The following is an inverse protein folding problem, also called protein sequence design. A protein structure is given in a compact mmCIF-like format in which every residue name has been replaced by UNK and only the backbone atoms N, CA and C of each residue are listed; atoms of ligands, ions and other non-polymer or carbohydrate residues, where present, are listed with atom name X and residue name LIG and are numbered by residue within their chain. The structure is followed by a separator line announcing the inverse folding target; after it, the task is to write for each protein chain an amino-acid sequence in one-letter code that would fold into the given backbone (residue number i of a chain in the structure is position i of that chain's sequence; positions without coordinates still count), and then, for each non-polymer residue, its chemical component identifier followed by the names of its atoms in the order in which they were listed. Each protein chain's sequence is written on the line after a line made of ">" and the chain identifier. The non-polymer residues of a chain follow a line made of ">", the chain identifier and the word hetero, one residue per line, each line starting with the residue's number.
data_IF_480855544543
#
_entry.id   IF_480855544543
#
_cell.length_a   1.000
_cell.length_b   1.000
_cell.length_c   1.000
_cell.angle_alpha   90.00
_cell.angle_beta   90.00
_cell.angle_gamma   90.00
#
_symmetry.space_group_name_H-M   'P 1'
#
loop_
_entity.id
_entity.type
_entity.pdbx_description
1 polymer ?
#
# COMPACT_ATOMS: atom_id res chain seq x y z
N UNK A 1 28.16 4.53 -7.92
CA UNK A 1 29.03 4.40 -8.72
C UNK A 1 29.78 2.96 -8.00
N UNK A 2 29.94 2.15 -6.79
CA UNK A 2 30.77 0.85 -6.74
C UNK A 2 29.97 -0.15 -7.18
N UNK A 3 28.27 -0.03 -6.83
CA UNK A 3 27.36 -1.45 -7.29
C UNK A 3 27.57 -1.52 -8.87
N UNK A 4 27.50 -0.11 -10.19
CA UNK A 4 27.99 0.07 -11.33
C UNK A 4 29.46 -0.30 -12.44
N UNK A 5 29.98 -0.47 -11.30
CA UNK A 5 31.56 -0.65 -11.33
C UNK A 5 31.98 -2.54 -10.93
N UNK A 6 31.61 -2.73 -9.95
CA UNK A 6 31.59 -4.00 -9.15
C UNK A 6 30.95 -5.08 -10.51
N UNK A 7 29.67 -4.61 -10.79
CA UNK A 7 28.70 -5.39 -11.93
C UNK A 7 29.39 -5.03 -13.25
N UNK A 8 29.82 -4.53 -13.93
CA UNK A 8 31.03 -4.04 -14.77
C UNK A 8 31.96 -5.53 -14.73
N UNK A 9 32.62 -5.63 -13.67
CA UNK A 9 33.54 -6.31 -13.38
C UNK A 9 33.24 -7.76 -13.73
N UNK A 10 32.27 -7.73 -13.01
CA UNK A 10 31.09 -9.27 -12.73
C UNK A 10 30.98 -9.77 -14.35
N UNK A 11 30.48 -8.84 -15.34
CA UNK A 11 29.91 -9.20 -16.68
C UNK A 11 31.15 -9.32 -17.63
N UNK A 12 31.84 -8.47 -17.12
CA UNK A 12 33.32 -9.46 -17.87
C UNK A 12 33.83 -10.46 -17.63
N UNK A 13 33.71 -10.81 -16.43
CA UNK A 13 34.19 -12.56 -16.07
C UNK A 13 33.27 -13.74 -16.17
N UNK A 14 32.26 -12.94 -16.09
CA UNK A 14 31.16 -13.76 -17.26
C UNK A 14 31.58 -14.22 -18.82
N UNK A 15 31.38 -12.78 -19.23
CA UNK A 15 31.66 -13.05 -20.86
C UNK A 15 33.03 -14.15 -20.85
N UNK A 16 34.14 -13.98 -20.10
CA UNK A 16 35.24 -14.57 -20.44
C UNK A 16 35.33 -16.15 -19.85
N UNK A 17 33.89 -16.51 -19.18
CA UNK A 17 33.69 -17.96 -18.92
C UNK A 17 32.57 -18.89 -20.13
N UNK A 18 32.06 -17.52 -21.25
CA UNK A 18 31.08 -18.43 -21.83
C UNK A 18 32.03 -17.87 -23.12
N UNK A 19 32.98 -17.31 -23.30
CA UNK A 19 33.70 -17.54 -24.39
C UNK A 19 34.22 -18.63 -24.93
N UNK A 20 34.45 -19.65 -24.27
CA UNK A 20 35.31 -20.86 -24.17
C UNK A 20 33.94 -21.74 -25.12
N UNK A 21 33.07 -21.57 -24.93
CA UNK A 21 31.51 -22.23 -25.11
C UNK A 21 31.81 -22.15 -27.11
N UNK A 22 31.63 -23.58 -27.56
CA UNK A 22 31.85 -23.57 -28.86
C UNK A 22 30.35 -23.96 -29.39
N UNK A 23 29.68 -23.78 -30.27
CA UNK A 23 28.58 -24.09 -30.58
C UNK A 23 27.97 -25.99 -31.53
N UNK A 24 27.11 -26.41 -30.61
CA UNK A 24 27.01 -27.70 -30.83
C UNK A 24 26.57 -28.19 -32.51
N UNK A 25 27.11 -29.62 -32.97
CA UNK A 25 26.47 -29.63 -34.25
C UNK A 25 24.90 -30.22 -33.56
N UNK A 26 24.39 -30.16 -34.70
CA UNK A 26 23.14 -31.02 -34.85
C UNK A 26 22.91 -32.42 -34.22
N UNK A 27 23.67 -33.36 -34.69
CA UNK A 27 23.54 -34.94 -34.14
C UNK A 27 23.77 -35.21 -32.78
N UNK A 28 24.89 -33.99 -32.21
CA UNK A 28 25.03 -33.99 -30.53
C UNK A 28 24.26 -33.29 -30.05
N UNK A 29 23.21 -32.08 -30.59
CA UNK A 29 22.32 -31.79 -29.77
C UNK A 29 21.32 -32.64 -29.78
N UNK A 30 20.42 -33.75 -30.99
CA UNK A 30 19.45 -35.15 -30.27
C UNK A 30 20.41 -35.86 -29.53
N UNK A 31 21.71 -36.27 -29.03
CA UNK A 31 21.99 -37.24 -28.40
C UNK A 31 22.03 -37.07 -26.95
N UNK A 32 22.12 -35.16 -27.17
CA UNK A 32 22.13 -34.61 -25.84
C UNK A 32 20.62 -34.52 -25.03
N UNK A 33 20.11 -34.57 -26.16
CA UNK A 33 18.20 -34.27 -25.43
C UNK A 33 18.29 -35.81 -25.16
N UNK A 34 18.25 -36.81 -26.09
CA UNK A 34 17.57 -38.17 -25.51
C UNK A 34 18.44 -38.84 -24.34
N UNK A 35 19.80 -38.07 -23.88
CA UNK A 35 20.26 -38.57 -22.54
C UNK A 35 19.42 -37.05 -21.44
N UNK A 36 19.14 -36.58 -21.44
CA UNK A 36 18.26 -35.57 -20.52
C UNK A 36 17.05 -36.24 -20.23
N UNK A 37 16.39 -36.38 -21.47
CA UNK A 37 15.17 -37.29 -21.00
C UNK A 37 15.39 -38.32 -20.19
N UNK A 38 16.32 -38.99 -20.67
CA UNK A 38 17.23 -40.09 -19.35
C UNK A 38 17.09 -39.49 -17.42
N UNK A 39 17.31 -38.54 -17.68
CA UNK A 39 17.39 -37.74 -16.49
C UNK A 39 19.22 -37.08 -16.43
N UNK A 40 19.94 -37.70 -17.50
CA UNK A 40 21.35 -37.43 -17.31
C UNK A 40 21.54 -35.44 -17.06
N UNK A 41 22.05 -35.26 -15.99
CA UNK A 41 22.34 -33.78 -15.72
C UNK A 41 23.65 -33.00 -16.06
N UNK A 42 25.34 -34.27 -16.68
CA UNK A 42 25.72 -33.38 -17.06
C UNK A 42 25.72 -33.34 -18.71
N UNK A 43 24.58 -34.01 -19.34
CA UNK A 43 24.27 -33.76 -21.00
C UNK A 43 23.14 -32.31 -20.63
N UNK A 44 22.28 -32.26 -19.68
CA UNK A 44 21.67 -30.82 -19.66
C UNK A 44 22.55 -29.92 -19.70
N UNK A 45 23.66 -29.85 -18.86
CA UNK A 45 24.54 -29.01 -18.48
C UNK A 45 25.72 -28.44 -19.95
N UNK A 46 26.00 -29.90 -20.25
CA UNK A 46 26.61 -29.38 -21.48
C UNK A 46 25.66 -28.98 -22.74
N UNK A 47 24.37 -29.15 -22.87
CA UNK A 47 23.89 -28.39 -23.76
C UNK A 47 23.25 -26.92 -23.55
N UNK A 48 23.31 -26.89 -21.92
CA UNK A 48 23.16 -25.00 -21.57
C UNK A 48 24.52 -24.43 -22.01
N UNK A 49 26.02 -25.05 -21.42
CA UNK A 49 26.80 -23.98 -21.47
C UNK A 49 27.28 -23.64 -22.95
N UNK A 50 26.87 -24.62 -24.03
CA UNK A 50 26.91 -24.37 -25.22
C UNK A 50 26.33 -22.99 -25.88
N UNK A 51 25.11 -22.84 -25.62
CA UNK A 51 24.02 -22.11 -25.84
C UNK A 51 23.88 -20.93 -25.37
N UNK A 52 24.67 -20.74 -23.79
CA UNK A 52 24.97 -19.33 -23.02
C UNK A 52 25.23 -18.18 -23.86
N UNK A 53 25.88 -18.17 -24.67
CA UNK A 53 26.13 -16.83 -25.61
C UNK A 53 24.72 -16.17 -26.35
N UNK A 54 24.46 -17.21 -26.81
CA UNK A 54 22.78 -16.64 -27.37
C UNK A 54 22.22 -16.29 -26.90
N UNK A 55 21.66 -16.35 -25.50
CA UNK A 55 21.03 -16.28 -24.07
C UNK A 55 21.48 -14.76 -24.23
N UNK A 56 22.85 -14.06 -24.11
CA UNK A 56 23.26 -12.69 -24.37
C UNK A 56 22.94 -12.05 -25.41
N UNK A 57 22.70 -12.63 -26.41
CA UNK A 57 22.06 -11.47 -28.14
C UNK A 57 20.67 -11.98 -27.39
N UNK A 58 20.05 -12.68 -26.92
CA UNK A 58 18.64 -12.36 -26.63
C UNK A 58 18.25 -11.36 -25.87
N UNK A 59 18.92 -11.57 -24.75
CA UNK A 59 18.89 -10.29 -23.77
C UNK A 59 19.08 -8.85 -23.99
N UNK A 60 20.27 -8.96 -24.75
CA UNK A 60 20.49 -7.31 -25.50
C UNK A 60 19.48 -7.05 -25.98
N UNK A 61 18.67 -7.54 -26.82
CA UNK A 61 17.06 -6.88 -27.42
C UNK A 61 16.18 -6.34 -26.49
N UNK A 62 16.35 -6.64 -25.01
CA UNK A 62 15.60 -6.07 -24.08
C UNK A 62 16.03 -5.01 -22.88
N UNK A 63 17.50 -4.60 -23.11
CA UNK A 63 18.17 -3.58 -22.13
C UNK A 63 17.28 -2.32 -22.43
N UNK A 64 17.43 -1.90 -21.02
CA UNK A 64 17.19 -0.32 -20.94
C UNK A 64 15.26 -0.33 -20.79
N UNK A 65 14.85 -1.55 -20.69
CA UNK A 65 13.33 -1.58 -19.77
C UNK A 65 13.55 -1.54 -18.17
N UNK A 66 14.47 -1.59 -17.25
CA UNK A 66 14.06 -1.16 -15.73
C UNK A 66 14.64 -1.60 -15.36
N UNK A 67 15.50 -3.15 -15.76
CA UNK A 67 16.40 -4.23 -15.35
C UNK A 67 17.63 -3.98 -15.78
N UNK A 68 18.96 -4.66 -15.37
CA UNK A 68 19.78 -4.52 -15.00
C UNK A 68 20.36 -5.58 -16.86
N UNK A 69 21.63 -5.90 -17.11
CA UNK A 69 21.95 -6.69 -18.38
C UNK A 69 22.29 -8.04 -17.67
N UNK A 70 22.97 -7.91 -16.19
CA UNK A 70 22.46 -9.19 -15.59
C UNK A 70 22.09 -10.00 -15.36
N UNK A 71 20.83 -9.20 -14.76
CA UNK A 71 19.45 -9.46 -14.40
C UNK A 71 18.62 -10.05 -15.68
N UNK A 72 18.73 -9.71 -16.51
CA UNK A 72 18.36 -9.96 -17.74
C UNK A 72 18.75 -11.37 -19.05
N UNK A 73 20.04 -11.41 -18.12
CA UNK A 73 20.91 -12.64 -18.78
C UNK A 73 20.80 -14.05 -17.83
N UNK A 74 20.46 -13.40 -16.92
CA UNK A 74 20.30 -14.49 -15.26
C UNK A 74 18.93 -15.01 -15.74
N UNK A 75 17.65 -14.35 -15.96
CA UNK A 75 16.42 -14.06 -16.31
C UNK A 75 16.57 -15.65 -17.76
N UNK A 76 16.96 -15.01 -18.69
CA UNK A 76 16.72 -15.81 -19.47
C UNK A 76 17.86 -17.27 -19.45
N UNK A 77 18.53 -17.17 -18.92
CA UNK A 77 19.28 -18.51 -19.02
C UNK A 77 18.17 -19.95 -17.78
N UNK A 78 17.40 -19.28 -16.74
CA UNK A 78 16.23 -19.95 -16.31
C UNK A 78 15.46 -20.67 -17.67
N UNK A 79 15.12 -19.49 -18.75
CA UNK A 79 14.45 -19.70 -19.82
C UNK A 79 14.83 -21.20 -20.76
N UNK A 80 16.51 -20.79 -20.76
CA UNK A 80 16.93 -22.05 -21.00
C UNK A 80 17.40 -23.19 -20.97
N UNK A 81 17.24 -22.86 -19.37
CA UNK A 81 17.26 -24.71 -18.90
C UNK A 81 16.02 -25.15 -18.74
N UNK A 82 14.61 -24.41 -18.91
CA UNK A 82 13.50 -25.18 -19.31
C UNK A 82 13.38 -25.13 -20.24
N UNK A 83 13.92 -24.82 -21.23
CA UNK A 83 14.12 -25.29 -22.84
C UNK A 83 14.82 -26.33 -22.85
N UNK A 84 15.77 -26.49 -22.38
CA UNK A 84 16.48 -28.09 -22.18
C UNK A 84 16.03 -29.11 -21.53
N UNK A 85 15.15 -28.87 -20.68
CA UNK A 85 14.44 -30.00 -19.87
C UNK A 85 13.34 -30.79 -20.77
N UNK A 86 12.46 -29.76 -21.38
CA UNK A 86 11.73 -30.19 -22.00
C UNK A 86 11.81 -30.11 -23.82
N UNK A 87 13.27 -30.16 -24.61
CA UNK A 87 13.21 -30.06 -26.02
C UNK A 87 13.36 -31.42 -26.33
N UNK A 88 13.14 -32.15 -27.74
CA UNK A 88 12.65 -33.35 -28.18
C UNK A 88 13.61 -32.71 -29.52
N UNK A 89 14.48 -33.99 -29.31
CA UNK A 89 15.21 -33.96 -30.62
C UNK A 89 14.57 -34.37 -31.73
N UNK A 90 13.88 -35.43 -31.91
CA UNK A 90 13.40 -36.56 -32.63
C UNK A 90 12.09 -35.75 -33.44
N UNK A 91 12.03 -33.72 -33.19
CA UNK A 91 11.04 -33.10 -34.27
C UNK A 91 11.97 -31.93 -35.37
N UNK A 92 13.26 -32.91 -35.51
CA UNK A 92 14.36 -32.07 -36.55
C UNK A 92 14.50 -30.58 -36.98
N UNK A 93 14.02 -29.84 -35.53
CA UNK A 93 14.49 -28.28 -35.40
C UNK A 93 15.57 -28.38 -34.60
N UNK A 94 16.62 -26.89 -34.90
CA UNK A 94 17.58 -26.75 -34.31
C UNK A 94 17.23 -26.83 -32.68
N UNK A 95 18.22 -27.09 -31.93
CA UNK A 95 17.52 -26.37 -30.31
C UNK A 95 17.35 -25.06 -30.65
N UNK A 96 17.98 -24.25 -30.66
CA UNK A 96 18.30 -22.33 -30.36
C UNK A 96 16.71 -22.62 -31.04
N UNK A 97 15.89 -22.90 -32.34
CA UNK A 97 14.61 -22.10 -33.00
C UNK A 97 13.56 -22.70 -31.32
N UNK A 98 13.61 -23.90 -30.80
CA UNK A 98 12.95 -23.83 -29.76
C UNK A 98 13.48 -23.21 -28.31
N UNK A 99 14.20 -22.96 -28.09
CA UNK A 99 14.76 -22.11 -26.73
C UNK A 99 14.58 -20.77 -26.90
N UNK A 100 14.37 -20.07 -28.46
CA UNK A 100 13.91 -18.60 -28.27
C UNK A 100 13.18 -18.25 -27.59
N UNK A 101 11.70 -18.70 -27.61
CA UNK A 101 10.25 -18.68 -27.15
C UNK A 101 10.72 -18.62 -25.92
N UNK A 102 11.10 -19.98 -24.78
CA UNK A 102 11.23 -19.90 -23.73
C UNK A 102 12.39 -18.70 -23.21
N UNK A 103 13.47 -18.44 -23.52
CA UNK A 103 14.36 -17.49 -22.82
C UNK A 103 13.52 -16.02 -23.03
N UNK A 104 12.85 -15.64 -24.33
CA UNK A 104 12.24 -14.23 -24.33
C UNK A 104 10.81 -14.38 -23.38
N UNK A 105 10.55 -15.46 -23.30
CA UNK A 105 9.21 -15.73 -21.84
C UNK A 105 9.73 -15.02 -20.88
N UNK A 106 10.76 -15.91 -20.46
CA UNK A 106 11.60 -15.88 -18.80
C UNK A 106 11.80 -14.82 -18.90
N UNK A 107 12.61 -13.72 -19.71
CA UNK A 107 12.91 -12.05 -19.49
C UNK A 107 12.00 -11.43 -19.75
N UNK A 108 10.56 -11.38 -20.53
CA UNK A 108 9.78 -10.70 -20.32
C UNK A 108 8.82 -10.69 -18.97
N UNK A 109 8.90 -11.91 -18.26
CA UNK A 109 8.61 -12.40 -17.27
C UNK A 109 9.25 -12.10 -16.19
N UNK A 110 10.50 -11.57 -16.03
CA UNK A 110 11.73 -11.35 -15.41
C UNK A 110 10.95 -9.49 -15.25
N UNK A 111 11.58 -8.78 -16.21
CA UNK A 111 11.35 -7.28 -16.33
C UNK A 111 9.31 -6.99 -15.93
N UNK A 112 8.13 -7.95 -16.47
CA UNK A 112 6.86 -7.48 -15.94
C UNK A 112 7.03 -7.93 -13.89
N UNK A 113 8.11 -8.80 -13.24
CA UNK A 113 7.78 -8.92 -11.95
C UNK A 113 8.92 -8.17 -11.21
N UNK A 114 9.81 -7.47 -11.61
CA UNK A 114 11.33 -6.85 -11.11
C UNK A 114 11.36 -5.69 -11.38
N UNK A 115 11.12 -5.03 -12.71
CA UNK A 115 11.31 -3.90 -13.22
C UNK A 115 10.84 -2.64 -12.58
N UNK A 116 9.71 -2.64 -11.55
CA UNK A 116 9.03 -1.61 -11.01
C UNK A 116 9.70 -2.15 -9.22
N UNK A 117 9.61 -0.58 -8.71
CA UNK A 117 9.86 -0.89 -7.45
C UNK A 117 8.18 -0.94 -6.43
N UNK A 118 7.08 -0.76 -7.33
CA UNK A 118 5.88 -1.29 -7.14
C UNK A 118 5.54 -2.37 -8.07
N UNK A 119 5.08 -2.98 -7.42
CA UNK A 119 5.07 -4.60 -8.34
C UNK A 119 3.90 -4.44 -8.86
N UNK A 120 3.46 -4.68 -10.53
CA UNK A 120 1.92 -5.27 -10.85
C UNK A 120 1.63 -6.28 -11.10
N UNK A 121 0.61 -6.84 -11.39
CA UNK A 121 -0.02 -8.22 -12.03
C UNK A 121 0.43 -8.22 -13.15
N UNK A 122 0.89 -9.53 -14.08
CA UNK A 122 1.16 -9.55 -14.90
C UNK A 122 0.12 -8.67 -16.17
N UNK A 123 -1.28 -9.31 -16.42
CA UNK A 123 -1.95 -8.78 -16.91
C UNK A 123 -2.38 -7.38 -16.62
N UNK A 124 -1.84 -6.32 -16.00
CA UNK A 124 -2.16 -4.83 -15.63
C UNK A 124 -0.79 -4.84 -16.58
N UNK A 125 0.61 -4.79 -16.74
CA UNK A 125 1.61 -4.96 -17.64
C UNK A 125 1.84 -5.02 -19.03
N UNK A 126 0.46 -6.19 -19.38
CA UNK A 126 0.28 -6.78 -20.70
C UNK A 126 -0.57 -5.42 -21.38
N UNK A 127 -1.96 -5.08 -20.07
CA UNK A 127 -2.37 -3.72 -20.67
C UNK A 127 -1.71 -2.66 -20.54
N UNK A 128 -1.01 -2.02 -20.35
CA UNK A 128 -0.19 -0.94 -20.15
C UNK A 128 1.09 -0.73 -21.11
N UNK A 129 1.45 -1.84 -21.61
CA UNK A 129 2.76 -2.30 -22.96
C UNK A 129 1.25 -1.96 -24.25
N UNK A 130 0.09 -2.86 -24.10
CA UNK A 130 -1.07 -2.17 -25.50
C UNK A 130 -1.37 -1.01 -25.14
N UNK A 131 -1.48 -0.23 -24.37
CA UNK A 131 -1.76 1.22 -24.57
C UNK A 131 -0.92 1.60 -25.01
N UNK A 132 0.39 1.64 -23.97
CA UNK A 132 1.99 2.34 -24.66
C UNK A 132 1.92 2.38 -26.27
N UNK A 133 1.62 1.02 -26.75
CA UNK A 133 1.65 0.82 -28.20
C UNK A 133 1.23 1.45 -28.90
N UNK A 134 -0.60 1.40 -28.67
CA UNK A 134 -1.61 2.17 -29.00
C UNK A 134 -0.94 3.38 -29.45
N UNK A 135 -1.01 3.95 -28.29
CA UNK A 135 -0.47 5.33 -27.81
C UNK A 135 0.51 6.19 -28.93
N UNK A 136 1.64 5.21 -29.17
CA UNK A 136 2.93 5.35 -29.64
C UNK A 136 2.29 4.94 -31.40
N UNK A 137 1.33 4.19 -31.92
CA UNK A 137 0.96 4.33 -33.00
C UNK A 137 0.13 5.65 -33.67
N UNK A 138 -0.76 6.28 -32.24
CA UNK A 138 -1.58 6.96 -32.82
C UNK A 138 -0.60 8.04 -32.78
N UNK A 139 0.05 8.77 -32.14
CA UNK A 139 1.06 9.79 -31.93
C UNK A 139 2.02 9.95 -33.10
N UNK A 140 2.08 8.29 -33.65
CA UNK A 140 2.91 8.77 -35.27
C UNK A 140 2.01 8.91 -36.21
N UNK A 141 0.47 8.74 -36.47
CA UNK A 141 -0.40 8.82 -37.53
C UNK A 141 -0.97 10.09 -37.14
N UNK A 142 -0.55 10.82 -36.15
CA UNK A 142 -1.10 12.37 -35.87
C UNK A 142 -0.45 13.01 -36.14
N UNK A 143 0.73 12.92 -35.75
CA UNK A 143 2.48 13.95 -35.54
C UNK A 143 2.22 14.74 -34.22
N UNK A 144 1.33 15.55 -33.73
CA UNK A 144 1.62 16.32 -32.95
C UNK A 144 1.32 16.30 -31.33
N UNK A 145 0.05 15.45 -31.07
CA UNK A 145 -0.33 15.31 -29.70
C UNK A 145 -0.23 13.71 -29.11
N UNK A 146 -0.27 13.72 -27.96
CA UNK A 146 -0.43 13.03 -27.17
C UNK A 146 -1.91 12.42 -27.22
N UNK A 147 -1.89 10.98 -27.34
CA UNK A 147 -3.44 10.70 -27.16
C UNK A 147 -4.35 10.35 -26.10
N UNK A 148 -5.34 11.38 -26.14
CA UNK A 148 -6.30 11.44 -24.75
C UNK A 148 -6.18 10.07 -24.22
N UNK A 149 -6.85 9.84 -22.71
CA UNK A 149 -7.35 8.21 -22.52
C UNK A 149 -8.51 8.19 -22.91
N UNK A 150 -9.62 8.96 -23.42
CA UNK A 150 -10.67 8.35 -24.49
C UNK A 150 -10.24 7.82 -25.23
N UNK A 151 -9.29 8.52 -26.27
CA UNK A 151 -9.15 8.12 -27.52
C UNK A 151 -8.62 6.56 -27.90
N UNK A 152 -7.98 6.14 -26.39
CA UNK A 152 -6.96 5.20 -26.17
C UNK A 152 -8.23 4.02 -25.73
N UNK A 153 -9.08 4.73 -25.32
CA UNK A 153 -10.01 3.87 -24.96
C UNK A 153 -11.08 3.15 -25.78
N UNK A 154 -11.09 4.08 -26.76
CA UNK A 154 -12.22 4.09 -27.94
C UNK A 154 -11.52 2.69 -29.05
N UNK A 155 -10.02 3.24 -29.21
CA UNK A 155 -9.26 2.08 -29.78
C UNK A 155 -8.77 1.24 -29.95
N UNK A 156 -8.93 1.13 -28.03
CA UNK A 156 -8.43 -0.56 -27.56
C UNK A 156 -10.04 -1.64 -27.22
N UNK A 157 -11.05 -0.38 -27.75
CA UNK A 157 -12.68 -0.96 -27.10
C UNK A 157 -12.58 -1.37 -25.53
N UNK A 158 -12.16 -0.34 -24.50
CA UNK A 158 -12.11 -0.92 -23.19
C UNK A 158 -12.46 0.15 -22.40
N UNK A 159 -13.40 0.29 -21.07
CA UNK A 159 -13.67 1.12 -20.36
C UNK A 159 -12.84 2.30 -20.05
N UNK A 160 -13.35 3.70 -20.38
CA UNK A 160 -12.44 4.88 -19.86
C UNK A 160 -11.48 4.80 -18.43
N UNK A 161 -12.62 4.28 -17.28
CA UNK A 161 -12.29 3.95 -16.17
C UNK A 161 -10.77 3.11 -15.96
N UNK A 162 -11.52 1.97 -16.91
CA UNK A 162 -9.94 0.72 -16.83
C UNK A 162 -8.72 1.39 -17.71
N UNK A 163 -8.98 2.45 -18.66
CA UNK A 163 -7.56 2.83 -19.14
C UNK A 163 -6.94 3.68 -18.18
N UNK A 164 -8.04 5.09 -17.69
CA UNK A 164 -7.42 5.58 -16.53
C UNK A 164 -6.79 4.88 -15.39
N UNK A 165 -7.31 3.64 -14.50
CA UNK A 165 -6.83 3.25 -13.54
C UNK A 165 -5.50 2.64 -14.01
N UNK A 166 -5.15 1.67 -15.31
CA UNK A 166 -4.06 1.41 -15.99
C UNK A 166 -2.95 2.04 -15.71
N UNK A 167 -2.92 3.74 -16.74
CA UNK A 167 -2.55 4.76 -17.04
C UNK A 167 -2.11 5.39 -15.28
N UNK A 168 -2.46 5.14 -14.08
CA UNK A 168 -2.34 5.48 -12.85
C UNK A 168 -1.66 4.62 -12.34
N UNK A 169 -1.49 3.55 -12.38
CA UNK A 169 -0.91 2.48 -12.26
C UNK A 169 0.54 1.96 -12.55
N UNK A 170 0.59 2.79 -13.94
CA UNK A 170 1.73 2.88 -14.82
C UNK A 170 2.75 3.86 -14.11
N UNK A 171 2.64 5.32 -13.69
CA UNK A 171 3.46 6.30 -13.11
C UNK A 171 4.46 5.49 -12.60
N UNK A 172 5.58 6.01 -12.89
CA UNK A 172 7.21 5.40 -12.09
C UNK A 172 6.92 6.19 -10.81
N UNK A 173 7.93 5.77 -9.60
CA UNK A 173 8.21 6.37 -8.58
C UNK A 173 9.38 7.30 -8.96
N UNK A 174 9.25 8.17 -8.29
CA UNK A 174 10.47 9.17 -8.29
C UNK A 174 11.19 8.83 -6.67
N UNK A 175 12.22 9.75 -6.64
CA UNK A 175 12.98 9.14 -5.43
C UNK A 175 12.87 10.63 -4.67
N UNK A 176 12.68 10.26 -3.33
CA UNK A 176 12.37 11.68 -2.60
C UNK A 176 13.84 12.50 -2.21
N UNK A 177 14.89 11.33 -2.74
CA UNK A 177 16.32 12.19 -2.48
C UNK A 177 16.62 12.75 -3.25
N UNK A 178 16.45 13.05 -5.05
CA UNK A 178 16.05 14.11 -5.82
C UNK A 178 16.20 15.18 -5.80
N UNK A 179 17.45 16.02 -5.75
CA UNK A 179 17.58 17.38 -5.52
C UNK A 179 17.04 17.89 -6.90
N UNK A 180 16.33 19.17 -6.51
CA UNK A 180 16.01 20.30 -7.74
C UNK A 180 16.69 21.07 -7.56
N UNK A 181 17.61 20.97 -9.00
CA UNK A 181 18.73 21.59 -10.09
C UNK A 181 19.49 22.37 -8.44
N UNK A 182 20.64 22.92 -8.74
CA UNK A 182 21.79 23.41 -8.40
C UNK A 182 21.90 23.64 -6.62
N UNK A 183 20.91 23.56 -5.67
CA UNK A 183 21.20 23.61 -4.51
C UNK A 183 21.08 22.13 -3.95
N UNK A 184 22.15 21.84 -3.29
CA UNK A 184 21.88 20.21 -2.76
C UNK A 184 20.98 20.01 -1.68
N UNK A 185 20.71 21.05 -1.14
CA UNK A 185 20.04 21.26 -0.28
C UNK A 185 18.69 21.08 -0.14
N UNK A 186 17.85 21.22 -1.28
CA UNK A 186 16.75 21.21 -1.73
C UNK A 186 16.49 19.72 -2.47
N UNK A 187 16.17 19.03 -1.43
CA UNK A 187 15.46 17.73 -1.91
C UNK A 187 13.56 17.41 -1.97
N UNK A 188 13.12 16.47 -2.35
CA UNK A 188 11.63 16.33 -1.99
C UNK A 188 11.56 16.27 -0.50
N UNK A 189 12.81 15.56 0.00
CA UNK A 189 12.36 14.73 1.44
C UNK A 189 12.38 16.48 2.46
N UNK A 190 13.10 17.15 2.34
CA UNK A 190 13.04 18.17 2.95
C UNK A 190 11.81 19.55 2.72
N UNK A 191 11.13 19.11 1.58
CA UNK A 191 10.20 20.07 1.40
C UNK A 191 8.36 19.26 1.72
N UNK A 192 8.53 17.93 1.94
CA UNK A 192 7.12 17.48 2.37
C UNK A 192 7.12 17.38 4.01
N UNK A 193 6.22 17.77 4.51
CA UNK A 193 5.18 18.08 5.85
C UNK A 193 5.26 16.69 6.01
N UNK A 194 5.88 16.55 7.70
CA UNK A 194 5.38 15.46 8.76
C UNK A 194 3.34 15.82 8.96
N UNK A 195 2.53 15.06 8.26
CA UNK A 195 1.52 15.36 8.81
C UNK A 195 1.22 14.53 10.09
N UNK A 196 1.85 13.36 10.51
CA UNK A 196 1.76 12.83 11.86
C UNK A 196 1.96 13.58 13.05
N UNK A 197 2.93 14.66 12.62
CA UNK A 197 3.19 15.51 14.14
C UNK A 197 2.17 16.74 14.59
N UNK A 198 1.73 16.26 15.50
CA UNK A 198 0.53 17.43 16.10
C UNK A 198 1.36 18.79 16.06
N UNK A 199 0.77 19.57 14.97
CA UNK A 199 1.27 21.08 15.19
C UNK A 199 1.43 21.74 16.93
N UNK A 200 2.86 22.76 17.36
CA UNK A 200 2.50 22.94 18.44
C UNK A 200 1.93 23.83 19.20
N UNK A 201 0.80 24.44 18.34
CA UNK A 201 -0.06 25.58 18.24
C UNK A 201 -1.09 24.60 18.68
N UNK A 202 -1.26 23.60 17.68
CA UNK A 202 -2.94 22.92 18.09
C UNK A 202 -2.51 22.04 19.67
N UNK A 203 -1.67 21.55 20.69
CA UNK A 203 -1.50 21.41 21.45
C UNK A 203 -1.30 21.68 22.92
N UNK A 204 -1.37 23.76 22.49
CA UNK A 204 -1.53 24.78 23.33
C UNK A 204 -2.92 24.74 23.41
N UNK A 205 -3.80 24.99 22.24
CA UNK A 205 -4.50 25.47 21.91
C UNK A 205 -6.02 24.44 22.69
N UNK A 206 -5.31 22.75 22.62
CA UNK A 206 -5.79 21.89 23.26
C UNK A 206 -5.83 22.07 25.10
N UNK A 207 -5.16 22.54 25.56
CA UNK A 207 -4.40 22.64 26.69
C UNK A 207 -5.44 23.60 27.68
N UNK A 208 -5.10 24.87 26.53
CA UNK A 208 -6.41 25.88 27.07
C UNK A 208 -7.86 25.53 27.29
N UNK A 209 -8.34 24.94 25.93
CA UNK A 209 -9.47 24.30 25.60
C UNK A 209 -9.85 23.44 26.74
N UNK A 210 -8.98 22.83 27.62
CA UNK A 210 -9.44 22.06 28.67
C UNK A 210 -9.42 22.66 30.12
N UNK A 211 -8.49 24.00 30.22
CA UNK A 211 -8.17 24.45 31.15
C UNK A 211 -9.90 25.51 31.20
N UNK A 212 -10.03 25.89 30.23
CA UNK A 212 -11.89 26.61 30.16
C UNK A 212 -12.47 25.59 30.47
N UNK A 213 -12.79 24.31 29.68
CA UNK A 213 -14.02 23.50 29.85
C UNK A 213 -13.64 23.40 31.58
N UNK A 214 -12.76 23.19 32.28
CA UNK A 214 -12.44 23.20 33.67
C UNK A 214 -12.87 24.10 34.37
N UNK A 215 -12.63 25.48 34.38
CA UNK A 215 -13.43 26.74 34.62
C UNK A 215 -14.85 26.90 34.99
N UNK A 216 -15.83 26.28 33.49
CA UNK A 216 -16.92 25.98 33.19
C UNK A 216 -17.27 24.91 33.85
N UNK A 217 -16.93 23.78 34.03
CA UNK A 217 -17.17 22.72 34.94
C UNK A 217 -17.11 23.05 36.34
N UNK A 218 -16.17 23.84 36.85
CA UNK A 218 -16.06 23.89 38.28
C UNK A 218 -17.06 25.55 38.93
N UNK A 219 -17.72 26.19 37.74
CA UNK A 219 -18.88 26.94 38.25
C UNK A 219 -20.82 26.09 37.74
N UNK A 220 -20.34 24.85 38.03
CA UNK A 220 -21.63 23.87 38.41
C UNK A 220 -21.29 23.16 39.55
N UNK A 221 -22.70 22.69 40.11
CA UNK A 221 -22.78 22.09 41.48
C UNK A 221 -22.42 20.47 41.37
N UNK A 222 -21.33 19.97 42.85
CA UNK A 222 -20.58 19.03 42.32
C UNK A 222 -21.58 18.08 41.52
N UNK A 223 -22.82 17.75 41.89
CA UNK A 223 -23.42 16.52 41.38
C UNK A 223 -23.56 16.60 40.22
N UNK A 224 -23.82 18.14 39.58
CA UNK A 224 -24.34 18.27 38.24
C UNK A 224 -23.00 17.99 37.33
N UNK A 225 -21.66 18.15 38.05
CA UNK A 225 -20.46 18.59 37.67
C UNK A 225 -19.74 16.83 37.17
N UNK A 226 -20.03 16.09 38.47
CA UNK A 226 -19.92 14.62 38.40
C UNK A 226 -20.45 14.05 37.04
N UNK A 227 -21.48 14.38 36.99
CA UNK A 227 -22.65 13.75 35.99
C UNK A 227 -21.95 13.98 34.57
N UNK A 228 -21.54 14.86 34.15
CA UNK A 228 -21.07 15.63 32.90
C UNK A 228 -19.91 14.86 32.69
N UNK A 229 -18.70 14.51 33.25
CA UNK A 229 -17.52 13.94 33.60
C UNK A 229 -17.94 12.60 33.23
N UNK A 230 -18.23 12.31 33.69
CA UNK A 230 -18.83 10.62 33.68
C UNK A 230 -19.98 10.63 32.35
N UNK A 231 -20.22 11.36 32.16
CA UNK A 231 -20.83 10.91 30.76
C UNK A 231 -19.87 11.09 29.28
N UNK A 232 -18.82 12.31 29.11
CA UNK A 232 -18.28 12.87 28.42
C UNK A 232 -17.14 11.69 28.93
N UNK A 233 -16.31 11.63 29.51
CA UNK A 233 -15.28 10.63 29.70
C UNK A 233 -14.13 12.01 29.75
N UNK A 234 -14.36 12.96 30.40
CA UNK A 234 -13.91 14.39 30.37
C UNK A 234 -12.23 14.00 31.46
N UNK A 235 -12.03 13.31 32.54
CA UNK A 235 -11.30 12.89 33.24
C UNK A 235 -10.46 11.43 33.14
N UNK A 236 -9.88 11.19 31.63
CA UNK A 236 -9.30 9.83 31.11
C UNK A 236 -10.30 8.35 31.58
N UNK A 237 -11.55 8.70 31.97
CA UNK A 237 -12.03 7.78 31.87
C UNK A 237 -13.49 7.47 30.79
N UNK A 238 -13.47 6.47 30.05
CA UNK A 238 -14.17 6.02 29.06
C UNK A 238 -15.52 6.34 29.36
N UNK A 239 -16.29 6.70 28.31
CA UNK A 239 -18.03 7.59 28.37
C UNK A 239 -19.09 6.72 29.14
N UNK A 240 -19.45 7.12 30.03
CA UNK A 240 -20.37 5.69 30.42
C UNK A 240 -22.21 6.12 29.86
N UNK A 241 -22.93 5.26 29.70
CA UNK A 241 -24.45 5.92 29.64
C UNK A 241 -25.02 6.25 30.78
N UNK A 242 -26.15 6.55 30.54
CA UNK A 242 -27.26 7.48 31.52
C UNK A 242 -27.29 6.33 32.50
N UNK A 243 -27.58 4.74 32.26
CA UNK A 243 -28.05 3.81 32.95
C UNK A 243 -26.52 3.55 34.17
N UNK A 244 -25.42 3.44 33.49
CA UNK A 244 -24.14 3.25 34.29
C UNK A 244 -24.03 4.45 35.49
N UNK A 245 -24.27 5.30 34.70
CA UNK A 245 -24.30 6.42 35.47
C UNK A 245 -25.59 6.75 36.85
N UNK A 246 -26.59 6.75 36.38
CA UNK A 246 -27.39 6.19 36.77
C UNK A 246 -27.78 5.11 38.31
N UNK A 247 -26.60 3.90 37.80
CA UNK A 247 -25.93 2.63 38.75
C UNK A 247 -25.54 2.61 40.02
N UNK A 248 -24.08 4.02 39.42
CA UNK A 248 -22.96 4.16 39.92
C UNK A 248 -23.68 5.69 40.97
N UNK A 249 -24.15 5.90 40.90
CA UNK A 249 -24.52 7.50 41.64
C UNK A 249 -25.93 7.22 42.61
N UNK A 250 -26.60 6.16 42.48
CA UNK A 250 -27.89 5.43 43.40
C UNK A 250 -28.91 6.24 42.78
N UNK A 251 -29.16 6.88 41.21
CA UNK A 251 -29.90 7.55 40.58
C UNK A 251 -30.81 7.00 39.47
N UNK A 252 -32.08 7.02 39.36
CA UNK A 252 -32.59 6.35 38.02
C UNK A 252 -31.91 7.45 36.79
N UNK A 253 -32.16 6.44 36.01
CA UNK A 253 -31.36 7.11 34.44
C UNK A 253 -32.43 8.52 34.14
N UNK A 254 -33.59 7.95 34.26
CA UNK A 254 -34.32 9.20 33.89
C UNK A 254 -33.87 10.53 34.87
N UNK A 255 -33.61 10.75 35.96
CA UNK A 255 -32.99 11.49 36.79
C UNK A 255 -31.62 12.27 36.13
N UNK A 256 -31.15 11.47 35.88
CA UNK A 256 -29.07 11.33 34.96
C UNK A 256 -29.85 12.13 33.73
N UNK A 257 -30.68 11.90 33.02
CA UNK A 257 -31.45 12.60 31.70
C UNK A 257 -31.32 14.01 32.15
N UNK A 258 -32.45 14.48 33.51
CA UNK A 258 -32.70 15.47 33.84
C UNK A 258 -31.74 16.49 34.24
N UNK A 259 -30.74 15.95 35.18
CA UNK A 259 -29.61 16.57 35.46
C UNK A 259 -28.78 17.10 34.30
N UNK A 260 -28.64 16.47 33.47
CA UNK A 260 -27.33 16.32 32.06
C UNK A 260 -28.45 18.15 30.88
N UNK A 261 -29.57 18.01 30.80
CA UNK A 261 -29.98 18.96 29.96
C UNK A 261 -30.56 19.91 30.97
N UNK A 262 -30.06 19.91 32.26
CA UNK A 262 -30.38 21.21 33.41
C UNK A 262 -28.59 21.76 33.37
N UNK A 263 -27.78 21.04 32.79
CA UNK A 263 -26.20 21.63 33.14
C UNK A 263 -25.89 21.85 31.84
N UNK A 264 -26.25 21.28 30.68
CA UNK A 264 -26.52 21.88 29.53
C UNK A 264 -26.91 23.09 29.12
N UNK A 265 -28.16 23.69 29.73
CA UNK A 265 -28.73 24.84 29.53
C UNK A 265 -28.18 25.68 30.69
N UNK A 266 -26.98 25.50 31.42
CA UNK A 266 -26.29 26.61 32.13
C UNK A 266 -25.05 26.32 31.59
N UNK A 267 -24.72 25.87 30.63
CA UNK A 267 -23.64 26.12 29.90
C UNK A 267 -23.88 26.54 28.70
N UNK A 268 -25.17 26.71 28.07
CA UNK A 268 -25.69 27.71 26.76
C UNK A 268 -26.18 28.78 27.76
N UNK A 269 -25.62 29.56 28.77
CA UNK A 269 -25.94 31.21 29.11
C UNK A 269 -24.70 31.87 28.73
N UNK A 270 -24.93 32.98 28.38
CA UNK A 270 -23.64 33.83 27.50
C UNK A 270 -22.76 34.19 28.10
N UNK A 271 -22.61 34.30 29.49
CA UNK A 271 -21.60 34.58 29.98
C UNK A 271 -21.00 33.28 30.21
N UNK A 272 -21.26 32.06 29.87
CA UNK A 272 -20.19 30.90 30.44
C UNK A 272 -20.13 30.44 28.72
N UNK A 273 -20.46 30.36 27.71
CA UNK A 273 -20.36 30.28 26.77
C UNK A 273 -19.55 31.18 25.43
N UNK A 274 -19.41 31.89 26.16
CA UNK A 274 -18.36 33.39 25.44
C UNK A 274 -17.02 32.88 25.58
N UNK A 275 -16.37 31.87 27.04
CA UNK A 275 -15.16 31.18 27.68
C UNK A 275 -14.86 30.26 26.39
N UNK A 276 -15.89 29.31 25.73
CA UNK A 276 -15.57 28.37 25.26
C UNK A 276 -16.06 28.69 23.33
N UNK A 277 -16.86 29.80 23.05
CA UNK A 277 -17.29 30.23 21.98
C UNK A 277 -15.83 30.29 20.97
N UNK A 278 -14.51 30.93 21.75
CA UNK A 278 -13.40 31.51 21.42
C UNK A 278 -13.21 30.54 20.17
N UNK A 279 -12.89 28.98 20.64
CA UNK A 279 -12.67 28.21 19.99
C UNK A 279 -13.89 27.59 18.87
N UNK A 280 -14.22 28.18 18.17
CA UNK A 280 -15.47 27.78 17.29
C UNK A 280 -14.95 28.56 16.31
N UNK A 281 -13.63 29.36 15.81
CA UNK A 281 -13.56 29.83 14.78
C UNK A 281 -12.97 28.89 13.71
N UNK A 282 -13.95 28.38 12.48
CA UNK A 282 -13.42 28.42 11.28
C UNK A 282 -12.47 27.12 10.98
N UNK A 283 -12.50 26.32 11.41
CA UNK A 283 -11.86 25.00 11.26
C UNK A 283 -12.89 23.91 10.52
N UNK A 284 -12.59 23.50 9.43
CA UNK A 284 -12.76 22.28 8.98
C UNK A 284 -11.91 21.54 9.75
N UNK A 285 -13.02 19.32 9.92
CA UNK A 285 -13.29 18.92 10.84
C UNK A 285 -12.04 18.05 11.35
N UNK A 286 -10.88 18.61 12.43
CA UNK A 286 -10.28 18.48 12.60
C UNK A 286 -10.35 17.56 13.66
N UNK A 287 -11.18 17.76 14.52
CA UNK A 287 -11.72 16.87 15.24
C UNK A 287 -12.32 15.28 14.83
N UNK A 288 -12.36 15.27 13.78
CA UNK A 288 -13.05 13.85 12.97
C UNK A 288 -11.30 13.17 12.40
N UNK A 289 -10.03 14.08 12.46
CA UNK A 289 -8.74 13.27 11.70
C UNK A 289 -8.09 12.50 12.90
N UNK A 290 -8.32 13.06 14.31
CA UNK A 290 -7.89 12.38 15.39
C UNK A 290 -8.75 11.15 15.73
N UNK A 291 -10.04 11.21 15.75
CA UNK A 291 -11.09 10.37 15.89
C UNK A 291 -10.73 8.87 14.93
N UNK A 292 -10.55 9.07 13.76
CA UNK A 292 -10.16 8.16 12.31
C UNK A 292 -8.80 7.54 12.68
N UNK A 293 -7.80 8.92 12.92
CA UNK A 293 -6.41 8.07 13.42
C UNK A 293 -6.49 7.11 14.32
N UNK A 294 -6.98 7.51 15.90
CA UNK A 294 -7.46 6.16 16.46
C UNK A 294 -7.75 5.00 16.52
N UNK A 295 -8.59 5.25 15.51
CA UNK A 295 -9.51 3.70 14.86
C UNK A 295 -8.50 3.02 14.18
N UNK A 296 -7.78 3.80 12.98
CA UNK A 296 -7.18 2.87 12.29
C UNK A 296 -6.01 2.37 13.29
N UNK A 297 -4.86 3.07 13.85
CA UNK A 297 -4.02 2.25 14.71
C UNK A 297 -4.53 1.17 15.77
N UNK A 298 -6.02 1.19 16.13
CA UNK A 298 -6.56 0.15 16.64
C UNK A 298 -7.05 -0.99 16.05
N UNK A 299 -7.05 -1.70 14.58
CA UNK A 299 -7.69 -2.36 13.75
C UNK A 299 -6.54 -2.85 13.56
N UNK A 300 -5.27 -2.27 13.35
CA UNK A 300 -4.16 -2.47 12.57
C UNK A 300 -3.76 -3.87 13.84
N UNK A 301 -3.86 -3.45 15.18
CA UNK A 301 -3.00 -4.53 16.28
C UNK A 301 -4.11 -5.70 16.40
N UNK A 302 -5.19 -4.92 16.07
CA UNK A 302 -6.32 -6.10 16.27
C UNK A 302 -6.72 -7.24 15.31
N UNK A 303 -5.79 -7.21 13.76
CA UNK A 303 -5.68 -8.24 12.97
C UNK A 303 -4.26 -8.77 13.16
N UNK A 304 -3.18 -8.08 13.63
CA UNK A 304 -2.28 -8.64 13.71
C UNK A 304 -2.17 -9.91 14.52
N UNK A 305 -2.35 -10.07 16.23
CA UNK A 305 -2.94 -10.59 16.84
C UNK A 305 -3.79 -11.71 16.54
N UNK A 306 -4.91 -11.46 15.80
CA UNK A 306 -5.76 -12.36 15.45
C UNK A 306 -5.02 -13.61 14.42
N UNK A 307 -3.54 -13.44 13.27
CA UNK A 307 -3.16 -14.25 13.05
C UNK A 307 -2.45 -15.12 13.63
N UNK A 308 -1.49 -14.73 15.03
CA UNK A 308 -0.44 -15.58 15.57
C UNK A 308 -1.42 -16.33 16.31
N UNK A 309 -2.74 -16.48 17.02
CA UNK A 309 -3.42 -17.06 17.61
C UNK A 309 -4.39 -18.14 17.24
N UNK A 310 -3.95 -18.03 15.67
CA UNK A 310 -4.70 -19.30 14.77
C UNK A 310 -3.79 -20.49 14.42
N UNK A 311 -2.36 -20.54 14.92
CA UNK A 311 -1.68 -21.20 15.19
C UNK A 311 -1.04 -22.12 16.03
N UNK A 312 -1.50 -21.55 17.26
CA UNK A 312 -1.35 -22.87 18.60
C UNK A 312 -2.28 -22.57 18.84
N UNK A 313 -3.08 -23.80 19.39
CA UNK A 313 -4.08 -23.87 20.29
C UNK A 313 -5.03 -25.50 19.95
N UNK A 314 -4.16 -26.61 19.66
CA UNK A 314 -4.94 -28.04 19.91
C UNK A 314 -4.27 -28.14 21.63
N UNK A 315 -5.86 -28.14 22.52
CA UNK A 315 -5.65 -28.88 23.87
C UNK A 315 -5.93 -28.44 24.68
N UNK A 316 -7.08 -29.04 25.94
CA UNK A 316 -7.20 -29.10 27.04
C UNK A 316 -8.10 -27.62 28.05
N UNK A 317 -9.27 -27.84 28.09
CA UNK A 317 -10.04 -27.57 29.45
C UNK A 317 -9.52 -27.27 30.73
N UNK A 318 -10.39 -26.39 30.88
CA UNK A 318 -10.79 -26.13 32.40
C UNK A 318 -10.09 -25.31 33.80
N UNK A 319 -10.45 -24.20 34.03
CA UNK A 319 -11.17 -23.92 35.17
C UNK A 319 -11.48 -22.28 35.27
N UNK A 320 -12.58 -21.95 36.09
CA UNK A 320 -12.91 -20.88 36.30
C UNK A 320 -11.76 -19.24 36.72
N UNK A 321 -12.56 -17.97 36.33
CA UNK A 321 -11.82 -16.85 36.54
C UNK A 321 -12.70 -15.81 36.18
N UNK A 322 -13.33 -14.67 36.73
CA UNK A 322 -13.92 -13.29 36.29
C UNK A 322 -13.15 -12.74 35.11
N UNK A 323 -13.61 -12.01 34.23
CA UNK A 323 -13.08 -11.16 33.58
C UNK A 323 -14.20 -10.77 32.07
N UNK A 324 -14.56 -9.36 32.70
CA UNK A 324 -15.49 -8.48 31.96
C UNK A 324 -14.42 -7.89 30.46
N UNK A 325 -15.38 -8.36 29.27
CA UNK A 325 -15.16 -8.37 27.88
C UNK A 325 -16.05 -7.25 27.46
N UNK A 326 -15.44 -6.05 27.45
CA UNK A 326 -15.74 -4.83 26.69
C UNK A 326 -17.11 -5.28 25.63
N UNK A 327 -17.80 -3.99 25.23
CA UNK A 327 -19.19 -3.91 24.57
C UNK A 327 -18.36 -2.86 23.48
N UNK A 328 -18.53 -3.44 22.20
CA UNK A 328 -18.62 -2.55 21.25
C UNK A 328 -20.22 -2.28 20.50
N UNK A 329 -20.31 -1.25 21.08
CA UNK A 329 -21.73 -0.65 19.99
C UNK A 329 -21.92 0.65 20.78
N UNK A 330 -21.46 1.79 20.35
CA UNK A 330 -22.41 1.95 19.01
C UNK A 330 -21.16 3.57 18.75
N UNK A 331 -20.68 3.44 17.42
CA UNK A 331 -20.25 4.49 16.54
C UNK A 331 -21.59 4.77 15.63
N UNK A 332 -22.51 4.39 16.13
CA UNK A 332 -24.22 4.89 15.22
C UNK A 332 -24.51 6.24 16.25
N UNK A 333 -24.33 6.11 17.05
CA UNK A 333 -24.80 7.24 18.30
C UNK A 333 -23.36 8.47 18.92
N UNK A 334 -22.09 8.18 17.79
CA UNK A 334 -21.81 9.39 17.33
C UNK A 334 -22.31 10.45 15.92
N UNK A 335 -22.61 9.73 15.12
CA UNK A 335 -23.41 10.34 13.98
C UNK A 335 -24.61 10.85 14.25
N UNK A 336 -25.51 10.29 15.13
CA UNK A 336 -26.56 11.25 16.05
C UNK A 336 -25.90 12.70 16.54
N UNK A 337 -24.72 13.00 16.92
CA UNK A 337 -24.25 14.45 17.37
C UNK A 337 -24.55 15.41 16.51
N UNK A 338 -24.39 15.21 14.72
CA UNK A 338 -24.23 15.87 14.21
C UNK A 338 -26.01 16.47 13.43
N UNK A 339 -26.92 15.12 13.82
CA UNK A 339 -27.65 15.34 13.04
C UNK A 339 -28.89 15.83 14.02
N UNK A 340 -28.64 15.34 15.51
CA UNK A 340 -29.50 15.99 16.58
C UNK A 340 -29.03 17.40 17.38
N UNK A 341 -28.23 17.83 17.03
CA UNK A 341 -27.60 19.70 16.85
C UNK A 341 -27.97 20.33 15.50
N UNK A 342 -28.30 19.89 14.02
CA UNK A 342 -28.43 20.38 12.82
C UNK A 342 -29.89 20.43 13.12
N UNK A 343 -30.54 19.83 13.68
CA UNK A 343 -32.48 19.66 13.44
C UNK A 343 -33.34 20.23 14.28
N UNK A 344 -32.35 21.00 14.97
CA UNK A 344 -32.97 21.95 16.25
C UNK A 344 -33.19 23.21 15.90
N UNK A 345 -32.26 23.48 14.75
CA UNK A 345 -31.92 25.28 14.17
C UNK A 345 -33.09 25.01 13.33
N UNK A 346 -33.69 24.31 12.86
CA UNK A 346 -35.14 24.47 11.59
C UNK A 346 -36.15 24.31 11.94
N UNK A 347 -36.94 24.61 12.85
CA UNK A 347 -38.07 24.90 13.31
C UNK A 347 -38.29 25.90 14.45
N UNK A 348 -38.26 27.23 14.10
CA UNK A 348 -38.92 28.53 13.66
C UNK A 348 -39.95 28.54 12.60
#
# INVERSE_FOLDING_TARGET
>A
MRSAKENSCLLADYFRDIAKSSPLSREREVELAERIQKGDINARDELINANLRFVVDVANKHQNRGLELLDLISAGNLGLITAAERFDGANGYKFISYAVWWIRQSILQAIANESRTVRLPINRVEMLCKISKTAHLLLRQRGEEEPTAEELAEELGLPLEEVKEILMAGKSTRSLDETFKEDEDRSLLNILADESQEPPDEAVLRLDLRESIDKVLSSLDNRDREIIVLYFGLDAEDSMTLEQIGERLGITRERVRQIKKRALKKFRHPSRSNDIGQYDSESEPVVNKYAMEDFQQKHNVHASIANSNKANGHARALKSGNGSANGFISDIERAKWKSTLFHFRAEE
#
